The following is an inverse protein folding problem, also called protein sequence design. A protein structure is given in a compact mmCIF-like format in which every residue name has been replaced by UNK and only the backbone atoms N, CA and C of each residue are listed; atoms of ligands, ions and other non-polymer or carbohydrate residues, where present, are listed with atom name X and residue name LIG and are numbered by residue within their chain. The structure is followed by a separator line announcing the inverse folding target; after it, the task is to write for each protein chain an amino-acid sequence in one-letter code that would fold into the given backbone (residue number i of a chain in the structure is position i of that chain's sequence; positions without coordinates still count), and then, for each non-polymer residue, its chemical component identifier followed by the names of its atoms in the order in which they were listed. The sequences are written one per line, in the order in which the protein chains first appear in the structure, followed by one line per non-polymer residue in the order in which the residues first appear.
data_IF_161671504033
#
_entry.id   IF_161671504033
#
_cell.length_a   1.000
_cell.length_b   1.000
_cell.length_c   1.000
_cell.angle_alpha   90.00
_cell.angle_beta   90.00
_cell.angle_gamma   90.00
#
_symmetry.space_group_name_H-M   'P 1'
#
loop_
_entity.id
_entity.type
_entity.pdbx_description
1 polymer ?
#
# COMPACT_ATOMS: atom_id res chain seq x y z
N UNK A 1 -3.97 33.42 18.68
CA UNK A 1 -4.31 32.58 18.71
C UNK A 1 -4.35 31.36 17.58
N UNK A 2 -4.56 31.59 16.30
CA UNK A 2 -4.91 30.93 15.44
C UNK A 2 -3.16 30.80 15.00
N UNK A 3 -2.37 32.07 14.83
CA UNK A 3 -0.76 31.89 13.91
C UNK A 3 0.04 31.43 15.14
N UNK A 4 0.07 31.20 16.58
CA UNK A 4 0.80 30.48 17.91
C UNK A 4 0.66 29.12 17.78
N UNK A 5 -0.59 28.66 17.01
CA UNK A 5 -1.07 26.99 16.81
C UNK A 5 -0.22 26.63 15.63
N UNK A 6 -0.52 27.56 14.47
CA UNK A 6 0.22 27.08 13.26
C UNK A 6 2.02 27.06 13.79
N UNK A 7 2.05 28.11 14.39
CA UNK A 7 3.57 28.07 15.06
C UNK A 7 4.10 26.60 15.29
N UNK A 8 3.00 26.38 16.36
CA UNK A 8 3.14 24.91 17.20
C UNK A 8 3.41 23.75 16.47
N UNK A 9 2.09 23.59 15.34
CA UNK A 9 2.09 22.14 14.84
C UNK A 9 3.32 22.34 13.95
N UNK A 10 3.91 23.03 13.43
CA UNK A 10 5.43 23.02 12.40
C UNK A 10 6.48 22.47 13.87
N UNK A 11 6.71 23.21 14.92
CA UNK A 11 7.58 22.76 15.54
C UNK A 11 7.87 21.24 16.12
N UNK A 12 6.23 20.88 16.27
CA UNK A 12 6.25 20.06 17.23
C UNK A 12 6.75 18.44 16.01
N UNK A 13 7.56 17.21 16.58
CA UNK A 13 7.97 16.10 15.80
C UNK A 13 7.12 15.28 16.32
N UNK A 14 5.84 15.08 16.95
CA UNK A 14 5.09 14.42 17.70
C UNK A 14 3.98 14.42 16.74
N UNK A 15 3.23 13.17 15.99
CA UNK A 15 2.42 13.42 15.50
C UNK A 15 1.29 13.20 16.16
N UNK A 16 0.93 12.82 17.27
CA UNK A 16 -0.35 12.86 18.07
C UNK A 16 -0.26 14.19 18.48
N UNK A 17 0.69 15.36 18.90
CA UNK A 17 0.43 16.04 19.30
C UNK A 17 -0.23 17.17 17.90
N UNK A 18 0.50 17.16 16.79
CA UNK A 18 0.70 17.54 15.65
C UNK A 18 -1.28 17.18 15.19
N UNK A 19 -1.34 16.15 15.26
CA UNK A 19 -2.71 15.80 15.26
C UNK A 19 -3.91 16.60 15.55
N UNK A 20 -3.80 16.75 17.12
CA UNK A 20 -4.17 17.59 18.24
C UNK A 20 -4.36 19.14 18.12
N UNK A 21 -3.33 19.73 18.09
CA UNK A 21 -3.12 20.87 17.38
C UNK A 21 -4.00 21.29 16.25
N UNK A 22 -4.26 20.46 15.44
CA UNK A 22 -4.87 20.83 13.57
C UNK A 22 -5.96 21.12 14.12
N UNK A 23 -5.88 19.48 14.97
CA UNK A 23 -7.67 19.68 15.13
C UNK A 23 -7.97 20.92 15.80
N UNK A 24 -7.33 21.41 16.98
CA UNK A 24 -7.97 22.29 17.31
C UNK A 24 -7.58 23.72 16.55
N UNK A 25 -6.79 24.19 15.82
CA UNK A 25 -6.83 24.97 14.61
C UNK A 25 -8.18 24.77 13.85
N UNK A 26 -8.67 23.81 13.37
CA UNK A 26 -9.58 23.19 12.69
C UNK A 26 -10.88 23.94 13.23
N UNK A 27 -11.11 23.81 14.50
CA UNK A 27 -12.29 23.88 15.25
C UNK A 27 -12.55 25.23 15.79
N UNK A 28 -11.10 26.40 15.48
CA UNK A 28 -11.30 27.38 15.72
C UNK A 28 -11.23 28.22 14.19
N UNK A 29 -10.80 27.99 13.28
CA UNK A 29 -11.27 28.24 12.02
C UNK A 29 -12.53 27.82 11.59
N UNK A 30 -13.38 26.82 12.32
CA UNK A 30 -14.45 26.50 11.01
C UNK A 30 -14.22 25.08 10.45
N UNK A 31 -12.64 24.87 10.52
CA UNK A 31 -12.85 23.87 9.02
C UNK A 31 -12.73 22.49 9.67
N UNK A 32 -13.83 21.69 10.53
CA UNK A 32 -14.03 20.87 10.61
C UNK A 32 -15.11 19.91 9.73
N UNK A 33 -14.89 19.71 8.92
CA UNK A 33 -16.02 18.47 8.50
C UNK A 33 -15.84 16.99 9.37
N UNK A 34 -17.54 16.25 9.20
CA UNK A 34 -17.78 15.32 9.67
C UNK A 34 -18.23 14.09 9.11
N UNK A 35 -17.70 13.19 8.49
CA UNK A 35 -18.30 12.04 7.65
C UNK A 35 -19.15 11.14 8.55
N UNK A 36 -20.63 11.12 8.30
CA UNK A 36 -21.35 9.90 8.98
C UNK A 36 -21.56 8.67 8.12
N UNK A 37 -20.62 8.04 8.30
CA UNK A 37 -20.82 6.33 7.22
C UNK A 37 -22.34 5.72 8.28
N UNK A 38 -23.20 5.56 7.24
CA UNK A 38 -24.44 4.32 7.83
C UNK A 38 -24.69 2.80 6.73
N UNK A 39 -24.73 1.55 7.17
CA UNK A 39 -24.70 0.81 6.54
C UNK A 39 -25.92 -0.22 7.24
N UNK A 40 -26.73 -1.34 6.50
CA UNK A 40 -27.69 -2.01 6.91
C UNK A 40 -26.97 -3.05 8.26
N UNK A 41 -25.89 -3.23 7.90
CA UNK A 41 -25.19 -4.69 9.35
C UNK A 41 -23.99 -3.79 9.57
N UNK A 42 -23.38 -3.92 10.57
CA UNK A 42 -22.51 -3.51 11.68
C UNK A 42 -21.51 -3.88 10.68
N UNK A 43 -20.75 -5.37 10.19
CA UNK A 43 -20.17 -5.94 9.15
C UNK A 43 -19.49 -4.74 7.88
N UNK A 44 -20.74 -4.48 7.39
CA UNK A 44 -20.83 -3.28 5.96
C UNK A 44 -20.51 -2.15 6.66
N UNK A 45 -21.44 -1.85 7.71
CA UNK A 45 -21.07 -0.30 8.20
C UNK A 45 -19.33 0.12 8.48
N UNK A 46 -18.66 -1.43 8.92
CA UNK A 46 -16.91 -1.28 9.20
C UNK A 46 -16.23 -1.06 7.95
N UNK A 47 -16.35 -2.13 7.24
CA UNK A 47 -16.11 -2.24 5.47
C UNK A 47 -16.09 -0.54 4.76
N UNK A 48 -17.26 0.03 4.92
CA UNK A 48 -17.25 1.30 4.15
C UNK A 48 -16.74 2.38 4.43
N UNK A 49 -16.88 2.36 6.40
CA UNK A 49 -16.07 3.38 7.12
C UNK A 49 -14.38 3.14 6.52
N UNK A 50 -14.15 2.24 6.92
CA UNK A 50 -12.53 1.57 6.09
C UNK A 50 -12.68 2.60 4.87
N UNK A 51 -13.53 2.01 3.81
CA UNK A 51 -13.21 2.58 2.34
C UNK A 51 -13.28 4.18 2.26
N UNK A 52 -14.29 4.64 3.32
CA UNK A 52 -13.99 6.28 3.11
C UNK A 52 -12.55 6.80 4.15
N UNK A 53 -12.41 6.25 5.13
CA UNK A 53 -11.19 6.18 5.56
C UNK A 53 -9.70 6.84 4.87
N UNK A 54 -9.88 5.32 3.76
CA UNK A 54 -8.75 5.24 3.02
C UNK A 54 -8.93 6.26 1.65
N UNK A 55 -10.04 6.57 1.25
CA UNK A 55 -10.35 7.78 0.40
C UNK A 55 -10.18 8.66 0.86
N UNK A 56 -10.21 9.11 2.44
CA UNK A 56 -9.52 11.09 2.71
C UNK A 56 -7.93 10.50 2.66
N UNK A 57 -7.66 9.82 3.31
CA UNK A 57 -5.99 9.48 3.07
C UNK A 57 -5.62 9.91 1.76
N UNK A 58 -5.92 8.75 0.98
CA UNK A 58 -5.48 8.95 -0.93
C UNK A 58 -5.55 10.32 -0.96
N UNK A 59 -7.17 11.14 -0.94
CA UNK A 59 -6.67 12.11 -1.08
C UNK A 59 -5.84 13.47 -0.58
N UNK A 60 -5.24 13.32 0.89
CA UNK A 60 -4.63 14.07 1.49
C UNK A 60 -3.21 13.59 0.66
N UNK A 61 -2.86 12.39 0.79
CA UNK A 61 -1.21 12.05 0.41
C UNK A 61 -1.52 13.22 -1.63
N UNK A 62 -2.37 12.68 -2.39
CA UNK A 62 -2.75 13.77 -3.55
C UNK A 62 -2.69 14.81 -3.18
N UNK A 63 -3.40 15.35 -2.50
CA UNK A 63 -2.87 16.69 -2.37
C UNK A 63 -1.58 17.32 -2.00
N UNK A 64 -0.97 16.47 -1.28
CA UNK A 64 1.19 17.01 -0.95
C UNK A 64 1.64 16.83 -1.88
N UNK A 65 1.93 15.68 -2.89
CA UNK A 65 2.86 15.21 -3.81
C UNK A 65 2.53 14.94 -5.28
N UNK A 66 0.80 15.28 -5.40
CA UNK A 66 0.40 15.08 -6.72
C UNK A 66 -0.23 13.77 -6.81
N UNK A 67 -0.96 13.85 -8.38
CA UNK A 67 -1.33 12.30 -9.00
C UNK A 67 -0.39 11.81 -10.01
N UNK A 68 -0.15 10.28 -10.24
CA UNK A 68 0.43 9.66 -11.09
C UNK A 68 -0.36 8.06 -11.80
N UNK A 69 -0.53 7.95 -12.82
CA UNK A 69 -1.26 7.60 -13.67
C UNK A 69 -0.90 6.06 -13.04
N UNK A 70 -2.14 5.32 -12.93
CA UNK A 70 -2.37 4.39 -11.68
C UNK A 70 -2.07 3.09 -11.94
N UNK A 71 -2.50 1.73 -11.56
CA UNK A 71 -2.50 0.49 -12.22
C UNK A 71 -0.87 -0.14 -12.33
N UNK A 72 -0.09 0.15 -11.10
CA UNK A 72 1.21 0.21 -11.46
C UNK A 72 1.74 0.63 -12.75
N UNK A 73 1.01 1.68 -13.47
CA UNK A 73 1.82 2.37 -14.58
C UNK A 73 3.02 3.27 -14.42
N UNK A 74 2.48 3.79 -13.66
CA UNK A 74 3.83 4.93 -13.06
C UNK A 74 5.24 4.23 -12.51
N UNK A 75 5.16 3.36 -12.19
CA UNK A 75 6.23 2.26 -11.60
C UNK A 75 6.84 1.66 -13.08
N UNK A 76 6.43 0.97 -13.78
CA UNK A 76 6.71 0.56 -15.21
C UNK A 76 7.29 1.72 -15.81
N UNK A 77 6.84 3.38 -15.61
CA UNK A 77 7.34 4.11 -16.32
C UNK A 77 8.65 4.37 -15.77
N UNK A 78 9.31 4.08 -14.45
CA UNK A 78 10.00 4.70 -13.81
C UNK A 78 11.19 3.55 -14.15
N UNK A 79 11.11 2.44 -14.91
CA UNK A 79 12.13 1.30 -15.05
C UNK A 79 13.05 2.24 -16.86
N UNK A 80 12.49 3.74 -17.01
CA UNK A 80 13.62 4.53 -18.21
C UNK A 80 14.56 4.68 -17.18
N UNK A 81 14.63 5.32 -16.23
CA UNK A 81 15.65 5.49 -15.22
C UNK A 81 16.64 4.92 -15.08
N UNK A 82 15.85 3.54 -14.24
CA UNK A 82 16.87 2.12 -14.03
C UNK A 82 17.69 1.90 -14.98
N UNK A 83 17.58 1.89 -16.45
CA UNK A 83 17.92 1.48 -17.96
C UNK A 83 19.19 2.83 -17.84
N UNK A 84 19.25 3.95 -17.18
CA UNK A 84 20.52 4.67 -17.49
C UNK A 84 21.74 3.88 -16.55
N UNK A 85 20.84 3.74 -15.11
CA UNK A 85 21.99 3.44 -14.35
C UNK A 85 23.06 1.97 -15.10
N UNK A 86 24.29 2.72 -14.89
CA UNK A 86 25.62 1.03 -15.16
C UNK A 86 26.52 1.06 -14.41
N UNK A 87 26.23 0.44 -13.64
CA UNK A 87 27.15 -0.29 -12.09
C UNK A 87 27.39 -1.29 -12.45
N UNK A 88 28.49 -1.83 -11.53
CA UNK A 88 30.06 -2.95 -11.66
C UNK A 88 28.92 -3.71 -10.94
N UNK A 89 29.26 -5.42 -11.07
CA UNK A 89 29.40 -6.41 -10.36
C UNK A 89 28.31 -7.01 -9.70
N UNK A 90 27.90 -6.34 -8.10
CA UNK A 90 26.51 -6.95 -7.47
C UNK A 90 25.56 -5.84 -7.68
N UNK A 91 26.18 -4.45 -7.56
CA UNK A 91 24.74 -3.01 -7.81
C UNK A 91 24.38 -3.40 -9.02
N UNK A 92 24.70 -3.84 -10.19
CA UNK A 92 24.07 -4.09 -11.45
C UNK A 92 23.09 -5.32 -11.16
N UNK A 93 23.56 -6.07 -10.18
CA UNK A 93 22.33 -7.08 -9.91
C UNK A 93 21.20 -6.48 -9.10
N UNK A 94 21.33 -5.77 -7.75
CA UNK A 94 20.53 -5.02 -7.60
C UNK A 94 19.34 -3.98 -8.27
N UNK A 95 20.12 -3.24 -9.31
CA UNK A 95 18.84 -2.86 -10.04
C UNK A 95 18.36 -3.31 -10.92
N UNK A 96 18.81 -5.05 -11.24
CA UNK A 96 17.97 -5.73 -12.07
C UNK A 96 17.06 -6.60 -11.34
N UNK A 97 17.09 -6.56 -9.84
CA UNK A 97 16.30 -6.98 -9.00
C UNK A 97 14.91 -5.98 -9.23
N UNK A 98 14.97 -4.57 -8.74
CA UNK A 98 14.38 -3.94 -8.38
C UNK A 98 13.59 -3.27 -9.81
N UNK A 99 14.07 -3.48 -10.84
CA UNK A 99 13.31 -3.51 -12.82
C UNK A 99 12.49 -4.49 -12.47
N UNK A 100 12.77 -5.87 -12.16
CA UNK A 100 11.61 -6.93 -12.08
C UNK A 100 10.64 -7.34 -11.08
N UNK A 101 11.17 -6.09 -10.12
CA UNK A 101 10.06 -6.32 -8.87
C UNK A 101 9.01 -4.85 -8.71
N UNK A 102 9.45 -3.76 -9.65
CA UNK A 102 8.77 -3.11 -9.85
C UNK A 102 7.59 -2.99 -11.22
N UNK A 103 7.54 -4.47 -11.80
CA UNK A 103 6.37 -5.25 -12.58
C UNK A 103 5.36 -6.22 -12.00
N UNK A 104 5.51 -6.38 -10.65
CA UNK A 104 5.14 -7.19 -10.30
C UNK A 104 3.68 -6.59 -9.71
N UNK A 105 3.11 -5.58 -9.45
CA UNK A 105 1.84 -4.36 -8.67
C UNK A 105 0.60 -4.71 -10.05
N UNK A 106 1.57 -4.58 -11.31
CA UNK A 106 0.39 -4.43 -12.42
C UNK A 106 0.42 -5.65 -13.17
N UNK A 107 1.16 -7.01 -12.75
CA UNK A 107 1.41 -8.31 -13.15
C UNK A 107 0.00 -8.61 -12.33
N UNK A 108 -0.14 -8.21 -11.16
CA UNK A 108 -0.88 -8.80 -9.58
C UNK A 108 -2.07 -8.46 -10.53
N UNK A 109 -2.50 -6.92 -10.53
CA UNK A 109 -3.67 -6.22 -10.95
C UNK A 109 -4.00 -6.83 -11.75
N UNK A 110 -3.63 -7.33 -12.89
CA UNK A 110 -3.99 -8.35 -14.65
C UNK A 110 -4.11 -9.12 -14.20
N UNK A 111 -3.88 -9.81 -13.76
CA UNK A 111 -3.88 -11.43 -12.91
C UNK A 111 -5.10 -11.43 -12.37
N UNK A 112 -5.45 -10.43 -11.39
CA UNK A 112 -6.20 -10.83 -10.20
C UNK A 112 -7.62 -10.29 -11.19
N UNK A 113 -7.55 -9.88 -12.62
CA UNK A 113 -8.72 -9.29 -13.55
C UNK A 113 -8.94 -10.89 -14.37
N UNK A 114 -7.92 -11.55 -14.08
CA UNK A 114 -8.21 -12.55 -14.99
C UNK A 114 -7.19 -12.63 -16.67
N UNK A 115 -6.70 -11.11 -17.06
CA UNK A 115 -5.57 -11.16 -17.64
C UNK A 115 -4.38 -11.55 -17.49
N UNK A 116 -3.93 -12.15 -18.57
CA UNK A 116 -2.31 -12.48 -18.53
C UNK A 116 -1.50 -11.17 -18.56
N UNK A 117 -0.85 -11.08 -17.19
CA UNK A 117 0.32 -10.03 -16.45
C UNK A 117 1.18 -10.20 -17.35
N UNK A 118 1.98 -10.80 -17.89
CA UNK A 118 3.16 -10.82 -18.37
C UNK A 118 2.90 -9.82 -19.79
N UNK A 119 2.13 -10.55 -20.59
CA UNK A 119 1.36 -9.72 -21.85
C UNK A 119 1.52 -8.37 -21.54
N UNK A 120 0.26 -7.88 -20.39
CA UNK A 120 0.13 -6.96 -19.93
C UNK A 120 1.09 -5.72 -19.37
N UNK A 121 2.11 -6.03 -18.81
CA UNK A 121 3.40 -5.51 -18.54
C UNK A 121 4.04 -5.22 -19.66
N UNK A 122 4.71 -6.32 -20.57
CA UNK A 122 5.24 -6.47 -21.90
C UNK A 122 4.37 -5.32 -22.87
N UNK A 123 3.38 -4.80 -22.77
CA UNK A 123 2.74 -3.92 -23.68
C UNK A 123 2.66 -2.84 -23.23
N UNK A 124 2.53 -2.68 -22.08
CA UNK A 124 2.38 -1.22 -21.21
C UNK A 124 3.61 -0.76 -21.23
N UNK A 125 4.90 -1.45 -20.98
CA UNK A 125 6.71 -1.38 -21.07
C UNK A 125 6.73 -0.88 -22.05
N UNK A 126 6.39 -1.13 -24.10
CA UNK A 126 6.46 -0.65 -24.74
C UNK A 126 5.97 0.67 -25.41
N UNK A 127 5.10 0.49 -24.48
CA UNK A 127 4.25 2.06 -25.14
C UNK A 127 5.17 3.25 -24.67
N UNK A 128 5.43 4.46 -25.64
CA UNK A 128 5.53 5.27 -25.48
C UNK A 128 4.87 6.37 -24.69
N UNK A 129 3.57 6.41 -24.47
CA UNK A 129 2.63 7.37 -23.63
C UNK A 129 2.52 7.15 -22.10
N UNK A 130 2.82 7.82 -21.50
CA UNK A 130 3.18 8.16 -20.00
C UNK A 130 1.89 7.46 -19.33
N UNK A 131 0.58 8.20 -19.87
CA UNK A 131 -0.30 8.10 -19.35
C UNK A 131 -1.39 6.80 -19.72
N UNK A 132 -0.90 5.80 -20.36
CA UNK A 132 -1.21 4.63 -21.35
C UNK A 132 -1.38 3.26 -20.51
N UNK A 133 -2.11 2.78 -20.39
CA UNK A 133 -1.98 1.81 -19.37
C UNK A 133 -2.86 0.27 -19.61
N UNK A 134 -2.86 -0.27 -18.92
CA UNK A 134 -4.44 -1.45 -18.76
C UNK A 134 -5.37 -0.97 -17.55
N UNK A 135 -6.35 -0.52 -18.03
CA UNK A 135 -7.78 -0.64 -17.25
C UNK A 135 -8.03 -2.01 -17.17
N UNK A 136 -8.03 -2.75 -15.94
CA UNK A 136 -8.45 -3.68 -15.09
C UNK A 136 -10.05 -3.78 -15.03
N UNK A 137 -10.28 -2.28 -14.71
CA UNK A 137 -11.69 -2.69 -14.41
C UNK A 137 -12.50 -2.82 -16.10
N UNK A 138 -11.80 -1.87 -16.84
CA UNK A 138 -13.44 -2.35 -17.98
C UNK A 138 -12.31 -3.36 -19.07
N UNK A 139 -10.62 -3.71 -18.84
CA UNK A 139 -10.19 -5.15 -19.07
C UNK A 139 -9.69 -4.41 -20.62
N UNK A 140 -9.52 -2.94 -20.47
CA UNK A 140 -8.91 -2.29 -21.56
C UNK A 140 -7.64 -1.64 -21.96
N UNK A 141 -6.80 -1.26 -22.83
CA UNK A 141 -6.06 0.02 -22.87
C UNK A 141 -6.26 1.02 -23.21
N UNK A 142 -6.34 2.40 -22.46
CA UNK A 142 -6.37 3.61 -22.54
C UNK A 142 -5.70 4.53 -22.01
N UNK A 143 -5.72 5.67 -21.91
CA UNK A 143 -5.26 6.79 -20.72
C UNK A 143 -5.90 6.85 -19.70
N UNK A 144 -5.06 6.26 -18.32
CA UNK A 144 -5.97 5.73 -17.44
C UNK A 144 -5.80 7.39 -16.32
N UNK A 145 -5.01 8.13 -16.86
CA UNK A 145 -5.66 9.82 -16.17
C UNK A 145 -7.01 10.22 -16.88
N UNK A 146 -6.96 9.79 -17.32
CA UNK A 146 -8.39 10.16 -18.33
C UNK A 146 -9.48 9.26 -17.85
N UNK A 147 -9.14 8.00 -18.14
CA UNK A 147 -10.05 7.17 -17.53
C UNK A 147 -10.34 7.49 -16.08
N UNK A 148 -9.92 7.97 -14.98
CA UNK A 148 -9.80 8.32 -13.83
C UNK A 148 -8.93 7.09 -12.99
N UNK A 149 -8.01 6.27 -13.18
CA UNK A 149 -7.38 5.59 -12.55
C UNK A 149 -6.05 5.56 -12.27
N UNK A 150 -6.05 6.64 -11.31
CA UNK A 150 -4.73 7.38 -11.02
C UNK A 150 -4.55 6.99 -9.15
N UNK A 151 -3.12 7.31 -9.00
CA UNK A 151 -2.92 6.94 -7.65
C UNK A 151 -2.61 8.62 -6.94
N UNK A 152 -2.09 8.33 -6.11
CA UNK A 152 -1.31 9.45 -5.25
C UNK A 152 0.22 9.10 -5.80
N UNK A 153 1.28 9.85 -6.07
CA UNK A 153 2.77 9.83 -6.15
C UNK A 153 3.07 9.67 -4.89
N UNK A 154 2.87 10.14 -4.05
CA UNK A 154 3.73 9.82 -2.40
C UNK A 154 3.15 8.38 -2.04
N UNK A 155 2.00 7.81 -2.45
CA UNK A 155 1.84 6.43 -1.96
C UNK A 155 2.45 5.56 -3.01
N UNK A 156 2.53 5.62 -4.32
CA UNK A 156 3.22 4.85 -4.96
C UNK A 156 4.79 4.80 -4.73
N UNK A 157 5.65 6.25 -4.37
CA UNK A 157 7.40 6.13 -3.89
C UNK A 157 6.95 6.06 -2.51
N UNK A 158 6.29 6.09 -1.77
CA UNK A 158 6.32 5.36 -0.47
C UNK A 158 6.22 4.09 -0.17
N UNK A 159 5.61 3.28 -0.98
CA UNK A 159 5.25 1.64 -1.16
C UNK A 159 6.46 1.50 -1.29
N UNK A 160 7.34 1.75 -2.63
CA UNK A 160 8.48 1.38 -3.14
C UNK A 160 9.76 1.21 -1.86
N UNK A 161 9.76 2.15 -1.44
CA UNK A 161 10.90 2.96 -0.45
C UNK A 161 10.71 1.93 0.34
N UNK A 162 9.90 1.92 0.92
CA UNK A 162 9.44 0.93 2.17
C UNK A 162 9.73 -0.25 1.94
N UNK A 163 9.18 -0.93 1.20
CA UNK A 163 9.60 -2.47 0.33
C UNK A 163 10.92 -2.74 0.03
N UNK A 164 11.85 -2.22 -0.52
CA UNK A 164 12.89 -1.73 -0.68
C UNK A 164 14.02 -1.93 0.56
N UNK A 165 13.65 -1.12 2.08
CA UNK A 165 14.15 -0.73 3.00
C UNK A 165 14.16 -2.22 3.50
N UNK A 166 13.04 -2.94 3.57
CA UNK A 166 12.94 -4.11 4.01
C UNK A 166 13.23 -5.33 3.62
N UNK A 167 13.43 -5.66 2.08
CA UNK A 167 13.95 -6.41 1.37
C UNK A 167 15.61 -6.27 1.34
N UNK A 168 16.03 -4.90 1.76
CA UNK A 168 17.69 -5.05 1.86
C UNK A 168 17.60 -5.34 3.18
N UNK A 169 17.11 -5.28 3.92
CA UNK A 169 17.50 -6.09 5.77
C UNK A 169 17.89 -7.10 5.77
N UNK A 170 16.89 -7.54 5.16
CA UNK A 170 16.85 -9.63 5.00
C UNK A 170 17.48 -9.84 4.17
N UNK A 171 17.69 -8.99 2.94
CA UNK A 171 18.89 -9.69 1.86
C UNK A 171 20.19 -9.58 3.04
N UNK A 172 20.55 -8.90 3.63
CA UNK A 172 21.79 -8.67 4.44
C UNK A 172 21.93 -9.77 5.52
N UNK A 173 21.00 -10.62 6.51
CA UNK A 173 20.36 -11.02 7.41
C UNK A 173 21.18 -12.60 7.04
N UNK A 174 21.99 -12.82 8.00
CA UNK A 174 22.91 -14.04 7.71
C UNK A 174 22.52 -14.98 8.80
N UNK A 175 21.89 -14.47 10.10
CA UNK A 175 21.28 -15.35 10.89
C UNK A 175 20.06 -14.91 11.84
N UNK A 176 18.86 -15.63 12.69
CA UNK A 176 18.07 -15.30 13.35
C UNK A 176 18.08 -15.94 14.46
N UNK A 177 17.52 -15.29 15.62
CA UNK A 177 17.69 -15.51 16.85
C UNK A 177 16.31 -15.53 17.15
N UNK A 178 15.35 -16.49 17.00
CA UNK A 178 14.06 -16.84 17.44
C UNK A 178 14.01 -17.73 18.82
N UNK A 179 12.80 -17.40 19.32
CA UNK A 179 12.27 -18.33 20.69
C UNK A 179 11.98 -19.22 20.34
N UNK A 180 12.30 -20.82 21.02
CA UNK A 180 12.17 -21.75 21.06
C UNK A 180 10.40 -22.04 21.28
N UNK A 181 9.89 -22.66 20.24
CA UNK A 181 8.35 -22.92 20.08
C UNK A 181 8.03 -23.42 21.43
N UNK A 182 7.43 -23.18 22.52
CA UNK A 182 6.81 -23.67 23.44
C UNK A 182 5.57 -24.71 23.14
N UNK A 183 6.29 -26.19 24.13
CA UNK A 183 5.21 -27.49 23.67
C UNK A 183 4.09 -26.89 24.28
N UNK A 184 2.70 -26.57 23.37
CA UNK A 184 1.35 -26.64 23.83
C UNK A 184 1.71 -27.52 24.76
N UNK A 185 1.42 -28.12 26.18
CA UNK A 185 0.99 -28.84 26.91
C UNK A 185 -0.50 -29.17 26.87
N UNK A 186 -0.86 -29.83 26.18
CA UNK A 186 -2.22 -31.01 26.01
C UNK A 186 -2.61 -30.84 27.66
N UNK A 187 -3.57 -29.96 28.27
CA UNK A 187 -3.90 -30.07 29.18
C UNK A 187 -4.73 -31.24 29.84
N UNK A 188 -3.74 -31.59 30.72
CA UNK A 188 -4.01 -32.93 30.96
C UNK A 188 -5.50 -33.17 31.43
N UNK A 189 -6.31 -33.57 30.42
CA UNK A 189 -7.88 -33.69 30.62
C UNK A 189 -7.98 -34.74 31.87
N UNK A 190 -8.31 -34.44 33.15
CA UNK A 190 -7.91 -35.36 34.42
C UNK A 190 -8.84 -36.50 33.86
N UNK A 191 -7.95 -37.48 34.35
CA UNK A 191 -9.10 -39.16 34.58
C UNK A 191 -9.80 -39.29 34.96
N UNK A 192 -10.68 -39.68 34.64
CA UNK A 192 -11.81 -39.49 35.56
C UNK A 192 -13.35 -39.42 34.71
N UNK A 193 -13.82 -41.23 34.40
CA UNK A 193 -15.30 -41.20 33.87
C UNK A 193 -15.32 -41.75 32.41
N UNK A 194 -15.74 -43.22 32.91
CA UNK A 194 -16.30 -44.13 32.05
C UNK A 194 -17.14 -43.99 31.10
N UNK A 195 -17.17 -43.98 29.68
CA UNK A 195 -18.50 -44.38 28.82
C UNK A 195 -18.84 -43.32 28.26
N UNK A 196 -18.69 -43.81 26.71
CA UNK A 196 -19.84 -44.00 25.50
C UNK A 196 -19.31 -42.56 24.14
N UNK A 197 -19.28 -42.98 22.81
CA UNK A 197 -19.18 -42.50 21.69
C UNK A 197 -17.94 -41.79 21.08
N UNK A 198 -17.49 -41.83 20.18
CA UNK A 198 -17.98 -42.71 19.17
C UNK A 198 -17.73 -41.37 17.93
N UNK A 199 -16.57 -41.83 17.26
CA UNK A 199 -16.01 -40.57 16.60
C UNK A 199 -16.99 -39.95 15.44
N UNK A 200 -16.63 -38.73 15.14
CA UNK A 200 -17.05 -38.06 13.29
C UNK A 200 -15.71 -36.71 13.49
N UNK A 201 -14.79 -37.11 12.49
CA UNK A 201 -14.84 -36.23 11.78
C UNK A 201 -14.36 -34.88 11.73
#
# INVERSE_FOLDING_TARGET
RVKQIRAQVEDTTSDYDREKLQERLAKIVGGVAVIKVGAATETEMKEKKARVEDAMHATKAAVEEGIVPGGGVALIRGVKALNQMKLEGDQQIGVNLIKRAIEEPMRWIANNAGAEGSIVVQKVADSTDEEWGFNAQEERYENLVQAGVIDPAKVVRTALQNASSIASLLLTTEAMVCEIPEEKKESAMPAGGPGGMGGMY
#
